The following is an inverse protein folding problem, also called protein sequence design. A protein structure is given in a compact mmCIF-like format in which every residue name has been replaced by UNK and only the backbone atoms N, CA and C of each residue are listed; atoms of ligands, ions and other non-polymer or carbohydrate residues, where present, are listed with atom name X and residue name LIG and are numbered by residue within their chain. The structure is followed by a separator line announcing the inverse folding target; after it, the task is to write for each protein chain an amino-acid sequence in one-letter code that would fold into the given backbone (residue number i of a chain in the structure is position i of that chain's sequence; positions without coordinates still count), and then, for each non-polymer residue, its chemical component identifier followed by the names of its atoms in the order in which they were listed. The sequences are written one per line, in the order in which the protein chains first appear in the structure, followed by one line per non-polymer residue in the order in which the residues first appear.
data_IF_541073826236
#
_entry.id   IF_541073826236
#
_cell.length_a   1.000
_cell.length_b   1.000
_cell.length_c   1.000
_cell.angle_alpha   90.00
_cell.angle_beta   90.00
_cell.angle_gamma   90.00
#
_symmetry.space_group_name_H-M   'P 1'
#
loop_
_entity.id
_entity.type
_entity.pdbx_description
1 polymer ?
#
# COMPACT_ATOMS: atom_id res chain seq x y z
N UNK A 1 -20.43 -15.43 -1.74
CA UNK A 1 -19.20 -14.90 -1.98
C UNK A 1 -18.07 -15.26 -0.62
N UNK A 2 -17.52 -16.01 -0.51
CA UNK A 2 -15.78 -16.36 0.44
C UNK A 2 -15.58 -15.45 1.03
N UNK A 3 -15.34 -15.06 1.85
CA UNK A 3 -14.14 -13.90 2.54
C UNK A 3 -13.29 -14.07 1.85
N UNK A 4 -12.99 -15.35 1.63
CA UNK A 4 -11.36 -15.79 0.92
C UNK A 4 -10.94 -15.22 0.05
N UNK A 5 -12.05 -15.22 -1.05
CA UNK A 5 -12.09 -14.64 -2.60
C UNK A 5 -12.26 -13.61 -2.35
N UNK A 6 -11.71 -12.43 -1.32
CA UNK A 6 -12.36 -11.28 -1.42
C UNK A 6 -10.65 -10.53 -1.96
N UNK A 7 -10.53 -9.56 -3.20
CA UNK A 7 -9.29 -8.70 -3.14
C UNK A 7 -9.75 -7.71 -2.74
N UNK A 8 -8.52 -6.89 -1.91
CA UNK A 8 -8.33 -5.92 -1.14
C UNK A 8 -7.44 -4.78 -1.90
N UNK A 9 -8.23 -3.69 -1.76
CA UNK A 9 -7.33 -3.18 -2.78
C UNK A 9 -6.92 -2.20 -1.70
N UNK A 10 -5.38 -1.99 -1.23
CA UNK A 10 -5.17 -1.00 0.50
C UNK A 10 -4.40 0.17 -0.09
N UNK A 11 -4.86 1.27 0.24
CA UNK A 11 -4.04 2.53 -0.48
C UNK A 11 -3.21 3.00 1.00
N UNK A 12 -1.72 3.23 1.19
CA UNK A 12 -1.10 3.37 2.25
C UNK A 12 -0.70 4.57 1.63
N UNK A 13 0.12 5.61 3.04
CA UNK A 13 0.34 6.76 2.98
C UNK A 13 0.75 7.65 3.87
N UNK A 14 1.09 8.80 3.86
CA UNK A 14 1.10 9.53 5.16
C UNK A 14 0.84 11.10 4.04
N UNK A 15 -0.41 11.48 3.89
CA UNK A 15 -0.47 13.05 3.49
C UNK A 15 0.13 14.37 3.58
N UNK A 16 0.50 13.92 5.11
CA UNK A 16 1.71 15.45 5.64
C UNK A 16 3.14 15.65 4.83
N UNK A 17 3.40 13.91 4.47
CA UNK A 17 4.87 13.66 3.59
C UNK A 17 5.09 14.19 2.41
N UNK A 18 4.59 14.94 1.86
CA UNK A 18 4.56 15.17 0.61
C UNK A 18 4.40 13.54 -0.57
N UNK A 19 5.11 13.59 -1.58
CA UNK A 19 4.90 12.13 -2.20
C UNK A 19 4.67 10.95 -1.43
N UNK A 20 4.85 10.95 -0.41
CA UNK A 20 4.39 9.70 0.75
C UNK A 20 2.76 9.52 0.54
N UNK A 21 2.11 10.41 0.13
CA UNK A 21 0.28 10.52 -0.23
C UNK A 21 -0.12 9.86 -1.10
N UNK A 22 0.67 9.57 -2.24
CA UNK A 22 0.58 8.73 -3.20
C UNK A 22 -0.63 8.13 -2.76
N UNK A 23 -0.37 7.07 -2.41
CA UNK A 23 -1.39 5.92 -1.74
C UNK A 23 -3.23 6.34 -1.91
N UNK A 24 -2.80 7.59 -1.00
CA UNK A 24 -4.18 7.97 -0.35
C UNK A 24 -4.93 8.57 -1.83
N UNK A 25 -4.05 9.54 -2.31
CA UNK A 25 -4.75 9.83 -3.40
C UNK A 25 -4.85 9.22 -4.61
N UNK A 26 -4.43 7.98 -4.57
CA UNK A 26 -5.09 6.93 -5.20
C UNK A 26 -6.51 6.39 -4.91
N UNK A 27 -6.54 6.33 -3.50
CA UNK A 27 -8.01 6.20 -2.88
C UNK A 27 -8.82 7.31 -3.09
N UNK A 28 -8.58 7.90 -3.05
CA UNK A 28 -9.41 9.41 -3.57
C UNK A 28 -10.00 9.79 -4.85
N UNK A 29 -9.39 9.12 -5.80
CA UNK A 29 -9.22 8.77 -7.34
C UNK A 29 -10.03 7.85 -7.80
N UNK A 30 -10.39 6.55 -6.80
CA UNK A 30 -11.00 5.46 -6.71
C UNK A 30 -12.30 5.12 -6.22
N UNK A 31 -12.37 6.05 -5.00
CA UNK A 31 -13.55 6.25 -4.44
C UNK A 31 -14.74 6.61 -5.21
N UNK A 32 -14.49 7.60 -6.33
CA UNK A 32 -15.25 7.66 -7.01
C UNK A 32 -15.64 6.87 -8.19
N UNK A 33 -15.27 5.36 -8.76
CA UNK A 33 -15.47 4.79 -9.45
C UNK A 33 -15.88 3.44 -9.22
N UNK A 34 -16.83 2.95 -10.17
CA UNK A 34 -17.71 1.43 -9.24
C UNK A 34 -16.35 0.32 -9.21
N UNK A 35 -16.33 -0.37 -8.54
CA UNK A 35 -15.29 -1.90 -7.98
C UNK A 35 -16.14 -2.28 -8.78
N UNK A 36 -15.45 -4.19 -9.28
CA UNK A 36 -15.77 -5.00 -9.87
C UNK A 36 -16.24 -5.39 -8.32
N UNK A 37 -17.19 -6.50 -8.46
CA UNK A 37 -17.50 -7.43 -7.72
C UNK A 37 -16.32 -7.96 -6.76
N UNK A 38 -16.23 -8.02 -5.27
CA UNK A 38 -15.12 -9.08 -4.89
C UNK A 38 -14.34 -8.03 -4.85
N UNK A 39 -14.09 -6.73 -5.30
CA UNK A 39 -13.13 -6.00 -4.94
C UNK A 39 -13.39 -5.00 -3.89
N UNK A 40 -12.87 -4.69 -2.69
CA UNK A 40 -12.58 -3.57 -1.49
C UNK A 40 -11.69 -3.04 -1.90
N UNK A 41 -12.26 -1.49 -1.75
CA UNK A 41 -11.46 -0.76 -1.53
C UNK A 41 -11.00 0.04 0.00
N UNK A 42 -9.63 -0.05 0.26
CA UNK A 42 -9.74 0.25 1.49
C UNK A 42 -8.40 1.60 1.66
N UNK A 43 -8.66 2.65 2.27
CA UNK A 43 -8.26 4.21 2.66
C UNK A 43 -7.31 3.56 3.88
N UNK A 44 -5.74 3.01 3.91
CA UNK A 44 -5.75 2.67 5.26
C UNK A 44 -4.82 4.06 5.85
N UNK A 45 -4.26 4.78 4.67
CA UNK A 45 -3.20 5.96 5.68
C UNK A 45 -2.28 5.60 6.47
N UNK A 46 -1.61 5.96 7.09
CA UNK A 46 -0.53 5.41 8.10
C UNK A 46 -0.55 4.63 9.02
N UNK A 47 -2.13 4.21 9.24
CA UNK A 47 -2.44 3.14 10.21
C UNK A 47 -1.95 1.54 9.98
N UNK A 48 -0.50 1.31 9.74
CA UNK A 48 -0.66 0.04 8.98
C UNK A 48 -1.00 -1.02 10.24
N UNK A 49 -1.65 -1.12 11.32
CA UNK A 49 -2.56 -2.06 12.44
C UNK A 49 -3.73 -1.97 11.63
N UNK A 50 -4.44 -0.90 10.97
CA UNK A 50 -5.75 -1.10 10.29
C UNK A 50 -5.60 -2.11 9.21
N UNK A 51 -4.68 -2.32 8.38
CA UNK A 51 -4.25 -2.94 7.61
C UNK A 51 -4.23 -4.38 7.57
N UNK A 52 -3.58 -5.11 9.14
CA UNK A 52 -3.14 -5.95 9.90
C UNK A 52 -4.90 -6.62 10.32
N UNK A 53 -5.76 -5.29 10.49
CA UNK A 53 -7.08 -6.12 11.15
C UNK A 53 -7.94 -6.07 9.85
N UNK A 54 -8.14 -5.94 8.23
CA UNK A 54 -8.53 -5.74 6.86
C UNK A 54 -8.53 -7.27 6.67
N UNK A 55 -6.85 -7.66 6.73
CA UNK A 55 -6.63 -9.26 6.65
C UNK A 55 -7.04 -10.15 7.31
N UNK A 56 -7.23 -9.85 8.63
CA UNK A 56 -7.94 -11.28 9.61
C UNK A 56 -8.99 -11.51 9.38
N UNK A 57 -9.60 -11.11 8.89
CA UNK A 57 -10.70 -12.02 8.11
C UNK A 57 -10.29 -13.16 6.60
N UNK A 58 -9.27 -12.75 5.99
CA UNK A 58 -8.59 -13.74 5.03
C UNK A 58 -8.53 -12.66 3.72
N UNK A 59 -8.24 -12.63 2.75
CA UNK A 59 -8.02 -12.39 1.60
C UNK A 59 -7.11 -13.13 0.53
N UNK A 60 -7.85 -13.39 -0.94
CA UNK A 60 -7.28 -13.87 -1.88
C UNK A 60 -5.99 -13.16 -2.21
N UNK A 61 -6.47 -11.99 -2.66
CA UNK A 61 -5.43 -11.12 -3.41
C UNK A 61 -5.38 -9.56 -2.57
N UNK A 62 -3.95 -9.19 -1.99
CA UNK A 62 -3.92 -8.04 -1.70
C UNK A 62 -3.07 -7.03 -2.40
N UNK A 63 -3.27 -6.24 -3.65
CA UNK A 63 -3.14 -5.05 -3.72
C UNK A 63 -3.06 -4.14 -2.69
N UNK A 64 -1.55 -3.76 -2.39
CA UNK A 64 -0.82 -2.74 -2.03
C UNK A 64 -0.14 -1.97 -2.81
N UNK A 65 -1.07 -0.35 -2.44
CA UNK A 65 -0.86 1.09 -3.10
C UNK A 65 0.20 1.98 -2.52
N UNK A 66 1.65 2.29 -2.77
CA UNK A 66 2.08 2.78 -1.80
C UNK A 66 3.14 3.47 -2.33
N UNK A 67 3.91 5.01 -1.95
CA UNK A 67 5.14 5.24 -2.40
C UNK A 67 6.06 4.25 -2.06
N UNK A 68 7.37 4.13 -2.95
CA UNK A 68 8.64 3.25 -2.14
C UNK A 68 9.82 3.50 -3.24
N UNK A 69 10.57 4.27 -2.56
CA UNK A 69 11.78 4.12 -3.20
C UNK A 69 12.49 3.50 -3.83
N UNK A 70 13.00 3.15 -4.82
CA UNK A 70 13.50 2.00 -5.79
C UNK A 70 14.85 2.73 -6.47
N UNK A 71 15.05 3.80 -6.53
CA UNK A 71 16.56 4.27 -6.99
C UNK A 71 15.56 4.49 -8.81
N UNK A 72 14.60 4.91 -8.61
CA UNK A 72 14.19 5.12 -9.89
C UNK A 72 13.77 6.90 -10.05
N UNK A 73 13.22 7.09 -11.63
CA UNK A 73 12.85 8.55 -11.72
C UNK A 73 11.91 8.37 -11.14
N UNK A 74 11.53 9.96 -10.40
CA UNK A 74 10.11 10.37 -9.79
C UNK A 74 9.03 10.41 -10.71
N UNK A 75 7.89 9.21 -9.75
CA UNK A 75 6.75 8.87 -10.49
C UNK A 75 6.59 8.02 -11.24
N UNK A 76 7.90 6.82 -11.49
CA UNK A 76 7.92 5.26 -11.71
C UNK A 76 6.79 4.80 -11.28
N UNK A 77 5.83 4.23 -11.77
CA UNK A 77 4.81 3.30 -11.20
C UNK A 77 5.98 1.80 -11.62
N UNK A 78 5.78 0.74 -10.10
CA UNK A 78 6.57 -0.50 -10.91
C UNK A 78 5.08 -1.17 -9.98
N UNK A 79 4.77 -2.82 -10.54
CA UNK A 79 4.21 -3.60 -10.12
C UNK A 79 4.70 -5.22 -9.85
N UNK A 80 4.58 -5.38 -8.44
CA UNK A 80 5.71 -6.17 -7.81
C UNK A 80 4.55 -7.18 -7.40
N UNK A 81 5.14 -8.78 -7.94
CA UNK A 81 4.27 -9.50 -7.18
C UNK A 81 5.03 -10.05 -6.13
N UNK A 82 4.42 -10.37 -4.81
CA UNK A 82 5.50 -10.67 -3.62
C UNK A 82 5.12 -11.92 -2.85
N UNK A 83 5.87 -13.00 -3.72
CA UNK A 83 5.58 -14.51 -3.04
C UNK A 83 5.62 -14.77 -1.54
N UNK A 84 5.03 -15.90 -0.98
CA UNK A 84 5.54 -16.63 0.51
C UNK A 84 6.97 -16.25 0.83
N UNK A 85 7.35 -16.76 0.34
CA UNK A 85 9.16 -16.47 0.30
C UNK A 85 10.44 -15.72 -0.49
N UNK A 86 9.34 -14.16 -0.48
CA UNK A 86 9.78 -13.15 -0.96
C UNK A 86 10.65 -12.67 0.84
N UNK A 87 12.09 -12.51 0.49
CA UNK A 87 12.82 -11.20 1.87
C UNK A 87 12.54 -9.52 1.78
N UNK A 88 11.43 -9.31 2.04
CA UNK A 88 11.74 -7.73 1.43
C UNK A 88 12.81 -6.90 1.75
N UNK A 89 13.42 -6.32 0.99
CA UNK A 89 14.76 -5.49 1.37
C UNK A 89 14.30 -5.09 2.36
N UNK A 90 15.73 -4.89 3.28
CA UNK A 90 15.46 -4.07 4.33
C UNK A 90 15.64 -2.24 4.10
N UNK A 91 14.21 -2.06 3.98
CA UNK A 91 13.42 -0.07 4.07
C UNK A 91 14.43 0.66 5.02
N UNK A 92 14.96 1.57 4.52
CA UNK A 92 15.61 2.52 5.66
C UNK A 92 14.14 2.71 6.81
N UNK A 93 14.01 2.62 7.85
CA UNK A 93 12.97 3.19 8.76
C UNK A 93 12.84 4.77 9.01
N UNK A 94 12.11 5.10 8.08
CA UNK A 94 11.84 6.56 8.29
C UNK A 94 10.36 6.73 9.19
N UNK A 95 9.62 5.87 8.92
CA UNK A 95 8.39 5.87 9.63
C UNK A 95 8.55 5.81 11.48
N UNK A 96 8.23 6.81 12.06
CA UNK A 96 8.17 7.10 13.80
C UNK A 96 6.47 6.85 13.86
N UNK A 97 5.94 6.31 12.58
CA UNK A 97 4.22 6.92 12.67
C UNK A 97 3.33 5.45 12.70
N UNK A 98 3.62 4.30 12.31
CA UNK A 98 2.97 3.52 12.23
C UNK A 98 3.86 1.95 11.80
N UNK A 99 3.23 1.18 11.75
CA UNK A 99 3.51 -0.33 11.30
C UNK A 99 4.12 0.15 10.04
N UNK A 100 5.69 -0.21 9.79
CA UNK A 100 5.78 -0.56 8.02
C UNK A 100 5.33 -1.96 7.73
N UNK A 101 4.97 -1.71 6.24
CA UNK A 101 4.20 -2.86 5.64
C UNK A 101 5.38 -4.18 6.12
N UNK A 102 6.31 -4.33 6.27
CA UNK A 102 6.79 -5.52 6.33
C UNK A 102 6.30 -5.88 7.61
N UNK A 103 6.57 -5.13 8.83
CA UNK A 103 5.84 -4.98 10.16
C UNK A 103 4.78 -6.03 9.82
N UNK A 104 3.53 -5.84 9.51
CA UNK A 104 2.30 -6.10 9.03
C UNK A 104 2.08 -7.47 8.74
N UNK A 105 3.50 -7.32 7.42
CA UNK A 105 3.47 -9.11 7.39
C UNK A 105 3.86 -9.76 8.30
N UNK A 106 4.83 -9.61 8.89
CA UNK A 106 5.39 -10.20 10.09
C UNK A 106 3.97 -10.47 11.43
N UNK A 107 3.81 -10.06 11.66
CA UNK A 107 2.24 -9.80 12.27
C UNK A 107 1.52 -11.00 12.04
N UNK A 108 0.81 -10.52 10.49
CA UNK A 108 -0.15 -11.57 9.97
C UNK A 108 0.52 -12.98 9.99
N UNK A 109 2.08 -12.96 9.31
CA UNK A 109 2.47 -14.48 9.75
C UNK A 109 2.32 -14.78 11.11
N UNK A 110 2.44 -14.49 12.07
CA UNK A 110 2.30 -15.00 13.12
C UNK A 110 0.99 -15.26 13.52
N UNK A 111 -0.17 -14.56 13.27
CA UNK A 111 -1.42 -15.30 13.33
C UNK A 111 -2.34 -16.04 12.33
N UNK A 112 -1.55 -16.33 11.27
CA UNK A 112 -1.58 -17.33 10.45
C UNK A 112 -2.78 -16.80 9.46
N UNK A 113 -2.97 -15.60 8.89
CA UNK A 113 -3.74 -14.65 8.29
C UNK A 113 -3.53 -14.16 7.27
N UNK A 114 -1.92 -14.32 6.82
CA UNK A 114 -1.18 -13.57 5.60
C UNK A 114 -2.35 -14.02 4.21
N UNK A 115 -2.07 -13.10 2.88
CA UNK A 115 -3.24 -13.09 1.88
C UNK A 115 -2.42 -14.28 0.80
N UNK A 116 -3.37 -14.63 0.31
CA UNK A 116 -2.22 -16.07 -0.94
C UNK A 116 -1.44 -15.67 -1.88
N UNK A 117 -1.71 -14.07 -1.82
CA UNK A 117 -1.02 -13.62 -2.87
C UNK A 117 -0.90 -12.11 -2.73
N UNK A 118 0.04 -11.44 -2.62
CA UNK A 118 -0.02 -9.92 -2.70
C UNK A 118 1.02 -9.11 -3.80
N UNK A 119 0.60 -8.26 -4.72
CA UNK A 119 0.83 -7.06 -5.55
C UNK A 119 0.91 -5.92 -4.78
N UNK A 120 2.62 -5.47 -4.82
CA UNK A 120 2.67 -4.15 -4.57
C UNK A 120 2.48 -3.16 -6.13
N UNK A 121 1.85 -2.06 -5.71
CA UNK A 121 2.11 -0.99 -7.16
C UNK A 121 2.45 0.46 -6.19
N UNK A 122 4.05 0.21 -6.86
CA UNK A 122 4.84 0.85 -5.89
C UNK A 122 5.20 2.16 -6.95
N UNK A 123 4.67 3.68 -6.07
CA UNK A 123 5.17 4.73 -6.91
C UNK A 123 6.84 5.25 -6.05
N UNK A 124 7.51 5.52 -6.86
CA UNK A 124 8.82 6.01 -6.72
C UNK A 124 8.48 7.73 -6.42
N UNK A 125 8.57 8.53 -5.03
CA UNK A 125 8.60 9.67 -4.14
C UNK A 125 9.59 10.12 -5.13
N UNK A 126 9.51 11.74 -5.25
CA UNK A 126 10.50 12.72 -5.35
C UNK A 126 10.92 13.51 -4.24
N UNK A 127 9.70 13.94 -3.48
CA UNK A 127 9.59 14.85 -2.26
C UNK A 127 8.81 14.18 -0.98
N UNK A 128 9.96 13.77 0.21
CA UNK A 128 8.63 13.12 1.40
C UNK A 128 9.02 14.07 2.70
N UNK A 129 9.56 15.73 1.74
CA UNK A 129 9.66 16.19 2.88
C UNK A 129 8.04 16.55 3.81
N UNK A 130 7.84 17.28 4.90
CA UNK A 130 6.50 18.11 5.27
C UNK A 130 5.81 18.81 4.01
N UNK A 131 4.89 18.35 3.79
CA UNK A 131 3.73 19.55 2.91
C UNK A 131 2.27 18.41 2.44
N UNK A 132 1.95 18.89 2.23
CA UNK A 132 0.53 18.61 2.00
C UNK A 132 0.21 17.82 -0.02
N UNK A 133 1.28 18.19 -0.44
CA UNK A 133 1.21 18.36 -2.38
C UNK A 133 1.90 17.38 -2.72
N UNK A 134 1.46 16.68 -3.67
CA UNK A 134 2.49 15.50 -4.72
C UNK A 134 3.39 16.66 -5.61
N UNK A 135 4.66 15.98 -5.83
CA UNK A 135 5.57 16.88 -6.89
C UNK A 135 4.90 16.30 -8.12
N UNK A 136 4.30 16.97 -9.31
CA UNK A 136 4.25 17.19 -10.42
C UNK A 136 4.50 15.91 -11.19
N UNK A 137 5.50 15.07 -10.76
CA UNK A 137 5.80 13.51 -11.57
C UNK A 137 4.77 12.40 -10.71
N UNK A 138 4.72 12.46 -9.68
CA UNK A 138 4.09 12.08 -8.14
C UNK A 138 2.77 11.99 -9.36
N UNK A 139 2.16 12.92 -8.66
CA UNK A 139 0.73 13.65 -9.32
C UNK A 139 0.51 13.04 -10.71
N UNK A 140 0.91 12.81 -11.35
CA UNK A 140 0.86 12.80 -12.70
C UNK A 140 0.93 11.04 -12.80
N UNK A 141 1.10 9.82 -11.99
CA UNK A 141 1.18 8.64 -11.85
C UNK A 141 0.14 8.32 -11.15
N UNK A 142 -0.53 9.04 -9.95
CA UNK A 142 -2.18 8.77 -9.66
C UNK A 142 -2.75 8.01 -10.72
#
# INVERSE_FOLDING_TARGET
MNDRDRILVACVGNIFLGDDGFGVEVARHLADRPMPAGVQLADIGIRGIHLAYELLDGCELLILVDAAPHGQPPGTVSVIEVGPDTVAPPRPVIDAHGLAPDDVFTLLDQLDARPERTIVVACEPGDVTAGMTLTPAVAAAV
#
